data_IF_048117612461
#
_entry.id   IF_048117612461
#
_cell.length_a   1.000
_cell.length_b   1.000
_cell.length_c   1.000
_cell.angle_alpha   90.00
_cell.angle_beta   90.00
_cell.angle_gamma   90.00
#
_symmetry.space_group_name_H-M   'P 1'
#
loop_
_entity.id
_entity.type
_entity.pdbx_description
1 polymer ?
#
# COMPACT_ATOMS: atom_id res chain seq x y z
N UNK A 1 16.34 8.91 -35.13
CA UNK A 1 15.02 8.95 -34.11
C UNK A 1 15.89 8.74 -32.53
N UNK A 2 15.09 9.27 -31.79
CA UNK A 2 15.80 8.78 -30.45
C UNK A 2 15.47 7.46 -29.87
N UNK A 3 16.05 6.56 -30.06
CA UNK A 3 16.55 5.10 -29.00
C UNK A 3 15.72 5.58 -27.55
N UNK A 4 14.11 5.42 -27.72
CA UNK A 4 13.89 4.88 -26.42
C UNK A 4 14.21 3.65 -25.49
N UNK A 5 14.61 3.94 -24.15
CA UNK A 5 14.68 2.89 -23.49
C UNK A 5 13.91 2.81 -22.40
N UNK A 6 13.90 1.28 -21.27
CA UNK A 6 12.66 1.57 -20.39
C UNK A 6 13.35 2.28 -19.45
N UNK A 7 12.29 3.53 -18.90
CA UNK A 7 12.42 4.16 -17.98
C UNK A 7 12.74 3.06 -16.32
N UNK A 8 13.88 3.74 -15.48
CA UNK A 8 14.12 3.46 -14.40
C UNK A 8 13.20 3.58 -13.33
N UNK A 9 12.84 4.70 -13.37
CA UNK A 9 12.25 5.25 -12.33
C UNK A 9 10.62 4.75 -12.34
N UNK A 10 9.94 4.20 -13.85
CA UNK A 10 8.56 3.40 -13.84
C UNK A 10 8.96 2.11 -13.31
N UNK A 11 10.04 1.86 -13.92
CA UNK A 11 10.28 -0.37 -13.40
C UNK A 11 10.33 0.11 -12.23
N UNK A 12 10.89 1.18 -10.98
CA UNK A 12 10.98 0.62 -9.59
C UNK A 12 9.43 1.19 -8.95
N UNK A 13 8.80 1.99 -9.46
CA UNK A 13 7.35 2.07 -9.13
C UNK A 13 6.55 0.77 -9.73
N UNK A 14 6.83 -0.03 -10.66
CA UNK A 14 6.24 -0.85 -10.95
C UNK A 14 6.19 -2.36 -10.22
N UNK A 15 8.10 -2.09 -9.66
CA UNK A 15 8.20 -3.25 -8.26
C UNK A 15 7.40 -2.97 -7.23
N UNK A 16 7.32 -1.20 -6.45
CA UNK A 16 6.47 -1.21 -5.31
C UNK A 16 5.06 -1.52 -5.49
N UNK A 17 4.66 -1.12 -6.77
CA UNK A 17 3.18 -1.92 -7.04
C UNK A 17 3.18 -3.30 -6.88
N UNK A 18 3.86 -4.14 -7.08
CA UNK A 18 3.51 -5.58 -7.55
C UNK A 18 3.83 -5.97 -5.42
N UNK A 19 4.94 -5.34 -4.96
CA UNK A 19 5.24 -5.64 -3.66
C UNK A 19 3.82 -5.38 -2.50
N UNK A 20 3.41 -3.86 -3.04
CA UNK A 20 2.40 -3.24 -2.14
C UNK A 20 1.45 -4.06 -2.47
N UNK A 21 0.80 -4.11 -3.41
CA UNK A 21 -0.40 -5.22 -3.90
C UNK A 21 -0.27 -6.50 -3.70
N UNK A 22 0.69 -7.17 -3.17
CA UNK A 22 0.72 -8.73 -2.43
C UNK A 22 0.74 -8.74 -1.00
N UNK A 23 0.97 -7.20 -0.20
CA UNK A 23 0.90 -7.43 1.29
C UNK A 23 -0.19 -6.64 1.46
N UNK A 24 -0.82 -5.85 0.90
CA UNK A 24 -2.33 -5.03 1.12
C UNK A 24 -3.01 -5.96 1.56
N UNK A 25 -3.68 -6.76 1.15
CA UNK A 25 -4.73 -7.57 1.88
C UNK A 25 -4.39 -8.22 2.91
N UNK A 26 -3.19 -8.41 3.32
CA UNK A 26 -3.18 -8.88 4.60
C UNK A 26 -2.63 -8.23 5.51
N UNK A 27 -2.46 -6.76 5.20
CA UNK A 27 -2.39 -5.57 6.39
C UNK A 27 -3.97 -5.09 6.50
N UNK A 28 -4.54 -4.79 5.67
CA UNK A 28 -6.17 -4.78 5.46
C UNK A 28 -7.10 -5.23 6.33
N UNK A 29 -6.95 -6.92 5.72
CA UNK A 29 -7.64 -7.76 6.71
C UNK A 29 -6.59 -8.47 8.14
N UNK A 30 -5.41 -7.69 8.78
CA UNK A 30 -4.84 -8.01 9.65
C UNK A 30 -5.50 -7.95 11.47
N UNK A 31 -6.63 -7.04 11.57
CA UNK A 31 -7.60 -6.75 12.69
C UNK A 31 -8.97 -7.81 12.25
N UNK A 32 -9.17 -8.02 11.08
CA UNK A 32 -11.00 -8.82 10.89
C UNK A 32 -10.71 -9.69 11.77
N UNK A 33 -9.64 -10.49 11.78
CA UNK A 33 -10.01 -11.73 12.57
C UNK A 33 -10.69 -11.09 14.24
N UNK A 34 -9.95 -10.70 14.82
CA UNK A 34 -10.06 -10.24 16.06
C UNK A 34 -11.23 -9.64 15.78
N UNK A 35 -11.38 -8.73 15.49
CA UNK A 35 -12.53 -7.29 14.97
C UNK A 35 -13.95 -8.73 14.74
N UNK A 36 -14.10 -10.06 14.16
CA UNK A 36 -15.43 -10.86 13.85
C UNK A 36 -15.25 -11.34 14.91
N UNK A 37 -13.98 -12.01 16.12
CA UNK A 37 -14.12 -12.51 17.19
C UNK A 37 -15.45 -11.70 18.30
N UNK A 38 -14.72 -10.44 18.67
CA UNK A 38 -15.04 -9.52 19.35
C UNK A 38 -16.65 -9.18 19.53
N UNK A 39 -16.83 -8.97 17.85
CA UNK A 39 -18.28 -8.31 17.83
C UNK A 39 -19.47 -9.81 17.85
N UNK A 40 -19.14 -11.08 18.07
CA UNK A 40 -20.12 -12.44 18.41
C UNK A 40 -19.72 -13.51 18.03
N UNK A 41 -18.54 -13.39 17.85
CA UNK A 41 -18.16 -15.17 17.48
C UNK A 41 -18.03 -15.94 18.95
N UNK A 42 -18.84 -16.97 18.73
CA UNK A 42 -19.52 -18.16 19.09
C UNK A 42 -18.74 -18.58 20.51
N UNK A 43 -18.82 -17.43 21.24
CA UNK A 43 -18.52 -17.78 22.75
C UNK A 43 -18.65 -15.91 23.77
N UNK A 44 -19.88 -16.16 24.26
CA UNK A 44 -20.23 -14.86 25.19
C UNK A 44 -18.86 -14.05 25.76
N UNK A 45 -18.04 -14.91 25.91
CA UNK A 45 -16.73 -14.32 26.55
C UNK A 45 -16.52 -12.98 27.03
N UNK A 46 -16.94 -12.02 26.29
CA UNK A 46 -16.40 -10.64 26.01
C UNK A 46 -18.42 -9.99 26.70
N UNK A 47 -18.62 -9.51 27.57
CA UNK A 47 -20.17 -9.12 27.76
C UNK A 47 -19.84 -7.78 28.52
N UNK A 48 -20.83 -6.52 28.80
CA UNK A 48 -20.61 -5.74 29.30
C UNK A 48 -20.38 -4.02 28.45
N UNK A 49 -20.08 -3.47 28.69
CA UNK A 49 -19.77 -2.18 28.33
C UNK A 49 -18.02 -2.08 27.57
N UNK A 50 -17.10 -2.22 28.32
CA UNK A 50 -16.12 -2.41 28.17
C UNK A 50 -15.38 -3.02 27.33
N UNK A 51 -16.51 -4.08 26.55
CA UNK A 51 -16.31 -5.04 25.77
C UNK A 51 -16.86 -4.38 24.34
N UNK A 52 -17.89 -3.90 23.98
CA UNK A 52 -18.18 -3.01 23.34
C UNK A 52 -17.59 -1.75 22.89
N UNK A 53 -16.92 -1.55 24.09
CA UNK A 53 -15.59 0.09 23.43
C UNK A 53 -14.85 -0.79 23.12
N UNK A 54 -14.17 -2.03 23.55
CA UNK A 54 -12.98 -2.72 22.61
C UNK A 54 -13.16 -3.01 21.36
N UNK A 55 -14.52 -3.65 21.01
CA UNK A 55 -15.05 -4.22 19.74
C UNK A 55 -15.01 -3.16 18.59
N UNK A 56 -15.79 -1.59 19.59
CA UNK A 56 -15.88 -0.39 18.06
C UNK A 56 -14.58 -0.17 18.02
N UNK A 57 -13.27 -0.14 19.06
CA UNK A 57 -12.25 0.77 18.77
C UNK A 57 -11.50 -0.39 17.87
N UNK A 58 -11.67 -1.87 18.05
CA UNK A 58 -10.59 -2.59 17.11
C UNK A 58 -11.21 -2.39 15.45
N UNK A 59 -12.84 -2.21 15.57
CA UNK A 59 -13.47 -2.18 14.15
C UNK A 59 -12.95 -0.56 13.47
N UNK A 60 -12.65 0.33 14.35
CA UNK A 60 -12.01 1.79 13.97
C UNK A 60 -10.91 1.24 13.03
N UNK A 61 -9.81 0.90 14.23
CA UNK A 61 -8.81 0.43 14.29
C UNK A 61 -8.29 -0.93 12.57
N UNK A 62 -9.19 -1.70 12.77
CA UNK A 62 -9.25 -2.13 11.46
C UNK A 62 -10.00 -1.40 9.72
N UNK A 63 -10.75 -0.68 9.96
CA UNK A 63 -11.44 0.27 9.07
C UNK A 63 -10.39 0.94 8.78
N UNK A 64 -9.35 1.80 9.56
CA UNK A 64 -8.37 2.54 9.62
C UNK A 64 -7.18 2.02 8.30
N UNK A 65 -6.61 1.12 9.55
CA UNK A 65 -5.51 0.50 8.88
C UNK A 65 -6.21 0.04 6.88
N UNK A 66 -7.29 -0.42 7.15
CA UNK A 66 -7.62 -0.80 5.47
C UNK A 66 -7.50 0.04 4.27
N UNK A 67 -8.46 1.32 5.09
CA UNK A 67 -8.31 2.60 4.03
C UNK A 67 -6.93 3.12 3.75
N UNK A 68 -5.93 3.32 5.15
CA UNK A 68 -4.83 3.87 4.45
C UNK A 68 -3.80 2.86 3.76
N UNK A 69 -4.08 1.86 4.01
CA UNK A 69 -3.29 0.47 2.85
C UNK A 69 -3.90 0.74 1.56
N UNK A 70 -5.18 0.92 1.38
CA UNK A 70 -5.69 0.80 -0.13
C UNK A 70 -5.78 2.36 -0.36
N UNK A 71 -5.13 3.53 0.33
CA UNK A 71 -4.85 4.87 -0.65
C UNK A 71 -3.60 4.71 -0.59
N UNK A 72 -2.57 3.53 0.09
CA UNK A 72 -1.33 4.17 -0.31
C UNK A 72 -0.80 3.21 -1.77
N UNK A 73 -1.59 2.19 -2.01
CA UNK A 73 -1.05 1.91 -3.18
C UNK A 73 -2.67 2.41 -4.36
N UNK A 74 -3.32 3.10 -3.91
CA UNK A 74 -3.75 3.93 -4.80
C UNK A 74 -2.68 5.53 -5.35
N UNK A 75 -2.17 5.88 -4.49
CA UNK A 75 -1.22 6.92 -4.58
C UNK A 75 0.35 6.32 -5.50
N UNK A 76 0.68 5.30 -5.17
CA UNK A 76 1.42 4.28 -5.86
C UNK A 76 1.21 3.70 -7.59
N UNK A 77 -0.20 3.27 -7.50
CA UNK A 77 -0.49 3.48 -8.66
C UNK A 77 -0.69 5.06 -9.58
N UNK A 78 -1.02 6.07 -8.55
CA UNK A 78 -0.99 7.14 -9.42
C UNK A 78 0.23 7.75 -10.13
N UNK A 79 1.12 7.43 -8.90
CA UNK A 79 2.54 7.66 -9.50
C UNK A 79 3.25 6.77 -10.81
N UNK A 80 2.43 5.23 -10.79
CA UNK A 80 3.42 4.60 -11.82
C UNK A 80 2.55 4.68 -12.94
N UNK A 81 1.66 5.65 -13.24
CA UNK A 81 0.38 5.84 -14.00
C UNK A 81 1.04 7.58 -14.73
N UNK A 82 1.06 8.19 -13.80
CA UNK A 82 2.01 9.67 -14.32
C UNK A 82 3.32 9.28 -14.91
N UNK A 83 4.41 8.70 -14.98
CA UNK A 83 5.53 8.31 -15.02
C UNK A 83 5.61 7.92 -16.98
N UNK A 84 6.16 8.14 -17.87
CA UNK A 84 6.86 7.10 -19.46
C UNK A 84 7.09 6.02 -18.66
N UNK A 85 6.86 5.23 -19.26
CA UNK A 85 7.31 3.92 -19.63
C UNK A 85 8.50 3.73 -20.39
N UNK A 86 8.73 4.62 -21.02
CA UNK A 86 9.98 4.63 -22.20
C UNK A 86 10.60 6.25 -21.77
N UNK A 87 11.79 6.29 -21.90
CA UNK A 87 12.06 7.60 -21.97
C UNK A 87 13.34 7.43 -22.57
N UNK A 88 14.58 9.03 -23.22
CA UNK A 88 15.16 8.57 -24.10
C UNK A 88 16.74 8.63 -23.15
N UNK A 89 17.86 8.03 -23.49
CA UNK A 89 18.71 7.24 -23.20
C UNK A 89 19.26 8.19 -21.60
N UNK A 90 19.17 9.45 -22.15
CA UNK A 90 19.59 10.44 -21.31
C UNK A 90 18.53 11.43 -19.80
N UNK A 91 17.07 10.74 -20.37
CA UNK A 91 16.66 10.88 -19.27
C UNK A 91 16.68 9.55 -18.20
N UNK A 92 16.62 8.33 -19.37
CA UNK A 92 17.22 7.19 -18.01
C UNK A 92 18.40 7.03 -17.22
N UNK A 93 19.52 7.49 -17.74
CA UNK A 93 20.71 8.32 -17.25
C UNK A 93 20.75 8.93 -15.76
N UNK A 94 19.49 9.91 -16.05
CA UNK A 94 19.18 10.87 -14.58
C UNK A 94 18.41 10.68 -13.73
N UNK A 95 17.57 9.77 -14.09
CA UNK A 95 16.44 9.05 -13.29
C UNK A 95 17.42 7.83 -12.60
N UNK A 96 18.36 7.09 -12.95
CA UNK A 96 19.18 6.27 -12.49
C UNK A 96 19.77 7.04 -11.40
N UNK A 97 20.51 8.11 -11.69
CA UNK A 97 21.42 9.08 -10.47
C UNK A 97 20.14 9.73 -9.49
N UNK A 98 19.21 9.98 -9.62
CA UNK A 98 18.19 10.12 -8.44
C UNK A 98 18.11 9.03 -8.08
N UNK A 99 17.49 8.02 -8.52
CA UNK A 99 17.82 6.78 -7.88
C UNK A 99 18.35 5.94 -7.16
N UNK A 100 19.93 6.70 -7.43
CA UNK A 100 21.11 6.09 -6.74
C UNK A 100 21.51 6.82 -5.51
N UNK A 101 20.68 8.59 -5.23
CA UNK A 101 20.67 8.95 -4.61
C UNK A 101 21.93 10.37 -4.68
N UNK A 102 22.02 10.08 -6.01
CA UNK A 102 23.34 11.30 -6.62
C UNK A 102 23.07 12.73 -7.03
N UNK A 103 21.62 12.94 -6.91
CA UNK A 103 21.41 14.24 -7.02
C UNK A 103 20.62 14.16 -5.89
N UNK A 104 21.16 14.84 -4.90
CA UNK A 104 20.69 15.72 -3.70
C UNK A 104 21.38 16.58 -3.29
#
# INVERSE_FOLDING_TARGET
>A
MADKVPSPMWQELDKLYQEVSKGIAAVADALKTADKQMAGGKGNVWVGPNARTWGSDLHGANTDLSKQAHDFLAEVTRQRASHPKEVTQAEADSERRFLAGRMG
#
